data_IF_226897136657
#
_entry.id   IF_226897136657
#
_cell.length_a   1.000
_cell.length_b   1.000
_cell.length_c   1.000
_cell.angle_alpha   90.00
_cell.angle_beta   90.00
_cell.angle_gamma   90.00
#
_symmetry.space_group_name_H-M   'P 1'
#
loop_
_entity.id
_entity.type
_entity.pdbx_description
1 polymer ?
#
# COMPACT_ATOMS: atom_id res chain seq x y z
N UNK A 1 10.59 11.15 -10.15
CA UNK A 1 10.36 12.20 -10.83
C UNK A 1 8.51 12.40 -9.89
N UNK A 2 7.68 11.37 -9.87
CA UNK A 2 6.85 11.42 -8.44
C UNK A 2 6.69 11.68 -7.33
N UNK A 3 7.86 11.12 -6.89
CA UNK A 3 8.14 10.71 -5.38
C UNK A 3 8.40 12.53 -4.81
N UNK A 4 9.50 13.57 -5.86
CA UNK A 4 9.26 13.84 -5.42
C UNK A 4 7.95 15.30 -5.61
N UNK A 5 7.66 15.57 -6.50
CA UNK A 5 6.18 16.05 -6.44
C UNK A 5 5.26 15.38 -5.13
N UNK A 6 5.30 14.43 -5.11
CA UNK A 6 4.39 13.99 -3.83
C UNK A 6 5.03 14.83 -2.48
N UNK A 7 6.06 14.48 -2.32
CA UNK A 7 6.94 15.56 -1.29
C UNK A 7 6.62 16.78 -1.00
N UNK A 8 6.53 17.58 -2.58
CA UNK A 8 6.44 19.10 -2.66
C UNK A 8 5.25 19.26 -1.59
N UNK A 9 4.11 18.23 -2.60
CA UNK A 9 2.56 18.44 -2.18
C UNK A 9 2.66 18.79 -0.30
N UNK A 10 3.30 17.30 -0.12
CA UNK A 10 3.33 17.14 1.42
C UNK A 10 3.63 17.95 2.28
N UNK A 11 4.57 19.00 2.20
CA UNK A 11 5.57 20.20 2.42
C UNK A 11 4.33 20.89 2.29
N UNK A 12 4.00 21.30 1.14
CA UNK A 12 2.88 22.54 0.90
C UNK A 12 1.74 22.95 1.89
N UNK A 13 1.17 21.54 2.16
CA UNK A 13 0.38 21.27 2.52
C UNK A 13 0.39 21.21 3.97
N UNK A 14 1.41 20.82 4.50
CA UNK A 14 1.85 20.84 5.99
C UNK A 14 1.96 22.56 6.42
N UNK A 15 2.88 23.71 5.51
CA UNK A 15 3.11 25.18 5.29
C UNK A 15 1.41 25.80 5.50
N UNK A 16 0.46 25.11 4.68
CA UNK A 16 -1.26 25.90 4.60
C UNK A 16 -1.76 25.32 5.68
N UNK A 17 -1.33 24.33 6.41
CA UNK A 17 -2.63 23.76 7.83
C UNK A 17 -2.11 23.35 8.61
N UNK A 18 -0.72 23.82 8.81
CA UNK A 18 -0.06 23.64 10.34
C UNK A 18 -0.03 21.79 10.23
N UNK A 19 -0.21 21.21 9.73
CA UNK A 19 -0.57 19.21 10.12
C UNK A 19 0.10 18.78 9.21
N UNK A 20 0.51 17.69 9.40
CA UNK A 20 1.00 16.57 8.29
C UNK A 20 -0.21 16.08 7.90
N UNK A 21 0.14 15.62 6.74
CA UNK A 21 -1.12 14.68 5.84
C UNK A 21 -1.39 13.41 6.59
N UNK A 22 -2.45 13.00 7.08
CA UNK A 22 -3.31 11.78 7.17
C UNK A 22 -2.89 10.80 6.21
N UNK A 23 -2.74 9.68 6.72
CA UNK A 23 -2.45 8.39 5.43
C UNK A 23 -3.51 8.89 4.43
N UNK A 24 -4.77 8.37 4.56
CA UNK A 24 -6.14 8.25 3.82
C UNK A 24 -6.18 9.53 2.26
N UNK A 25 -5.70 11.07 3.29
CA UNK A 25 -5.41 12.29 2.76
C UNK A 25 -4.26 12.25 1.36
N UNK A 26 -3.03 11.50 1.74
CA UNK A 26 -2.09 11.34 0.75
C UNK A 26 -2.75 9.95 -0.30
N UNK A 27 -3.43 9.18 0.22
CA UNK A 27 -4.18 8.55 -0.83
C UNK A 27 -4.89 8.74 -2.09
N UNK A 28 -6.00 9.66 -1.01
CA UNK A 28 -6.39 10.88 -2.23
C UNK A 28 -5.84 11.69 -2.78
N UNK A 29 -5.05 12.05 -2.32
CA UNK A 29 -3.88 12.93 -3.47
C UNK A 29 -3.28 12.66 -4.43
N UNK A 30 -3.05 11.16 -3.85
CA UNK A 30 -2.06 10.45 -4.96
C UNK A 30 -2.81 10.10 -5.79
N UNK A 31 -4.34 9.48 -5.92
CA UNK A 31 -5.20 9.14 -6.76
C UNK A 31 -5.67 10.21 -7.57
N UNK A 32 -5.34 11.45 -7.54
CA UNK A 32 -6.06 12.30 -7.90
C UNK A 32 -4.80 13.19 -8.93
N UNK A 33 -3.59 13.05 -8.51
CA UNK A 33 -2.75 13.27 -8.90
C UNK A 33 -1.85 12.18 -10.51
N UNK A 34 -2.45 11.18 -10.45
CA UNK A 34 -2.08 9.94 -11.00
C UNK A 34 -3.21 10.17 -12.38
N UNK A 35 -4.49 10.42 -12.01
CA UNK A 35 -5.46 10.64 -12.93
C UNK A 35 -5.40 12.21 -13.43
N UNK A 36 -4.67 12.86 -13.18
CA UNK A 36 -4.12 14.08 -14.03
C UNK A 36 -3.15 13.71 -14.83
N UNK A 37 -3.05 12.64 -14.92
CA UNK A 37 -1.64 11.95 -16.47
C UNK A 37 -2.63 10.96 -17.14
N UNK A 38 -3.81 11.00 -17.28
CA UNK A 38 -4.69 9.93 -17.42
C UNK A 38 -4.05 9.77 -19.22
N UNK A 39 -4.01 10.98 -20.06
CA UNK A 39 -3.75 10.99 -21.35
C UNK A 39 -2.07 10.83 -21.86
N UNK A 40 -1.63 10.50 -20.30
CA UNK A 40 -0.08 10.32 -20.65
C UNK A 40 0.56 9.58 -19.41
N UNK A 41 -0.13 8.29 -18.88
CA UNK A 41 0.06 8.18 -17.36
C UNK A 41 1.25 7.47 -16.69
N UNK A 42 1.41 7.98 -15.74
CA UNK A 42 2.76 7.39 -15.31
C UNK A 42 3.20 5.19 -15.62
N UNK A 43 3.64 4.94 -16.16
CA UNK A 43 3.87 3.48 -16.02
C UNK A 43 5.47 2.65 -14.64
N UNK A 44 3.94 2.89 -13.62
CA UNK A 44 3.88 2.88 -12.37
C UNK A 44 3.26 2.08 -11.59
N UNK A 45 3.61 1.49 -10.66
CA UNK A 45 2.94 0.85 -9.58
C UNK A 45 2.80 1.04 -8.33
N UNK A 46 2.36 1.39 -7.61
CA UNK A 46 2.20 2.28 -6.22
C UNK A 46 1.45 1.64 -5.57
N UNK A 47 2.10 1.77 -3.81
CA UNK A 47 1.45 1.26 -2.73
C UNK A 47 1.75 2.03 -1.51
N UNK A 48 1.44 2.69 -1.34
CA UNK A 48 1.26 3.49 -0.07
C UNK A 48 0.68 2.64 1.23
N UNK A 49 1.44 3.04 2.06
CA UNK A 49 1.21 2.13 3.36
C UNK A 49 1.67 3.47 4.66
N UNK A 50 0.88 3.10 5.91
CA UNK A 50 0.94 4.37 6.75
C UNK A 50 -0.16 3.73 7.92
N UNK A 51 -0.01 4.83 9.11
CA UNK A 51 -1.23 4.25 10.29
C UNK A 51 -2.16 5.57 9.45
N UNK A 52 -3.74 4.99 9.97
CA UNK A 52 -4.97 5.94 10.12
C UNK A 52 -4.95 6.65 11.67
N UNK A 53 -6.01 7.50 11.58
CA UNK A 53 -6.04 8.65 12.46
C UNK A 53 -6.44 7.58 14.02
N UNK A 54 -6.49 6.36 14.03
CA UNK A 54 -7.26 5.59 14.87
C UNK A 54 -5.40 4.76 15.62
N UNK A 55 -4.50 4.78 14.62
CA UNK A 55 -2.92 4.28 14.82
C UNK A 55 -3.35 2.75 14.02
N UNK A 56 -4.17 2.48 13.29
CA UNK A 56 -4.26 1.44 12.48
C UNK A 56 -3.45 1.16 11.47
N UNK A 57 -2.56 -0.31 10.66
CA UNK A 57 -2.08 0.24 9.60
C UNK A 57 -3.16 -0.02 8.42
N UNK A 58 -3.42 0.37 7.58
CA UNK A 58 -3.90 0.52 6.58
C UNK A 58 -2.57 0.47 5.02
N UNK A 59 -2.95 -0.02 4.36
CA UNK A 59 -2.30 -0.20 2.80
C UNK A 59 -3.33 0.13 1.37
N UNK A 60 -2.54 1.10 0.66
CA UNK A 60 -3.42 1.63 -0.70
C UNK A 60 -2.78 1.09 -1.72
N UNK A 61 -3.67 0.37 -2.72
CA UNK A 61 -2.39 0.16 -3.58
C UNK A 61 -3.26 0.87 -4.83
N UNK A 62 -2.71 1.30 -5.81
CA UNK A 62 -3.09 2.38 -6.86
C UNK A 62 -2.63 1.26 -8.45
N UNK A 63 -3.53 1.35 -9.31
CA UNK A 63 -3.73 1.30 -10.64
C UNK A 63 -2.64 2.55 -11.96
N UNK A 64 -2.48 2.57 -12.34
CA UNK A 64 -1.31 3.56 -12.98
C UNK A 64 -2.32 4.62 -13.55
N UNK A 65 -3.50 4.63 -13.35
CA UNK A 65 -4.46 5.69 -13.77
C UNK A 65 -4.82 6.40 -12.83
N UNK A 66 -4.74 5.54 -11.06
CA UNK A 66 -5.09 6.37 -10.10
C UNK A 66 -6.24 6.00 -9.34
N UNK A 67 -7.00 4.93 -9.96
CA UNK A 67 -7.91 4.01 -9.16
C UNK A 67 -7.17 3.25 -7.71
N UNK A 68 -7.46 3.65 -6.50
CA UNK A 68 -7.00 3.44 -5.57
C UNK A 68 -7.82 2.49 -5.00
N UNK A 69 -7.47 1.33 -3.62
CA UNK A 69 -8.49 0.33 -2.82
C UNK A 69 -7.27 0.38 -1.42
N UNK A 70 -7.87 0.30 -0.80
CA UNK A 70 -8.13 0.31 0.30
C UNK A 70 -7.80 -1.50 0.95
N UNK A 71 -6.33 -2.03 1.48
CA UNK A 71 -6.34 -3.77 1.73
C UNK A 71 -5.58 -3.83 3.28
N UNK A 72 -5.49 -4.69 3.59
CA UNK A 72 -4.98 -5.68 4.83
C UNK A 72 -3.70 -6.01 4.45
N UNK A 73 -3.52 -6.09 3.17
CA UNK A 73 -1.60 -6.08 2.66
C UNK A 73 -1.77 -6.57 1.26
N UNK A 74 -1.05 -6.00 0.63
CA UNK A 74 -0.48 -5.96 -0.96
C UNK A 74 0.68 -6.53 -1.73
N UNK A 75 0.43 -7.10 -2.92
CA UNK A 75 2.19 -7.35 -3.40
C UNK A 75 1.99 -6.63 -5.10
N UNK A 76 2.90 -6.27 -5.22
CA UNK A 76 3.17 -5.18 -6.37
C UNK A 76 4.30 -5.49 -7.19
N UNK A 77 4.53 -5.10 -8.51
CA UNK A 77 5.67 -5.30 -9.33
C UNK A 77 5.70 -6.37 -9.49
N UNK A 78 6.80 -7.13 -10.09
CA UNK A 78 6.66 -8.24 -11.20
C UNK A 78 6.64 -8.93 -10.61
N UNK A 79 7.24 -9.24 -9.11
CA UNK A 79 7.00 -10.39 -8.33
C UNK A 79 5.32 -10.88 -7.76
N UNK A 80 4.67 -9.44 -8.17
CA UNK A 80 3.76 -9.28 -7.50
C UNK A 80 2.52 -10.62 -7.25
N UNK A 81 2.53 -11.02 -8.78
CA UNK A 81 1.52 -12.10 -8.88
C UNK A 81 2.11 -13.37 -8.23
N UNK A 82 3.55 -13.34 -7.65
CA UNK A 82 4.38 -14.72 -6.86
C UNK A 82 3.79 -14.66 -5.64
N UNK A 83 3.46 -13.92 -5.42
CA UNK A 83 4.00 -13.33 -3.50
C UNK A 83 2.34 -12.94 -3.49
N UNK A 84 1.26 -12.29 -3.86
CA UNK A 84 0.04 -12.24 -3.63
C UNK A 84 -0.70 -13.50 -3.07
N UNK A 85 -1.06 -14.31 -4.07
CA UNK A 85 -1.23 -15.91 -3.60
C UNK A 85 -1.00 -16.41 -2.10
N UNK A 86 0.24 -16.07 -1.73
CA UNK A 86 0.95 -16.83 -0.83
C UNK A 86 0.44 -15.39 0.36
N UNK A 87 0.50 -14.37 0.20
CA UNK A 87 -0.15 -13.21 1.44
C UNK A 87 -1.76 -14.00 1.53
N UNK A 88 -2.32 -14.23 0.69
CA UNK A 88 -3.94 -14.54 0.79
C UNK A 88 -3.95 -15.46 1.18
N UNK A 89 -2.67 -16.76 1.46
CA UNK A 89 -3.39 -17.94 2.41
C UNK A 89 -2.94 -17.29 3.79
N UNK A 90 -1.74 -16.73 3.53
CA UNK A 90 -1.24 -16.64 5.22
C UNK A 90 -1.37 -15.60 6.18
N UNK A 91 -2.07 -14.52 5.80
CA UNK A 91 -2.46 -13.56 6.48
C UNK A 91 -4.21 -13.49 6.20
N UNK A 92 -4.69 -13.26 4.78
CA UNK A 92 -5.95 -13.81 4.41
C UNK A 92 -7.00 -15.17 4.91
N UNK A 93 -5.79 -15.89 5.38
CA UNK A 93 -6.61 -17.24 5.78
C UNK A 93 -7.15 -17.96 4.86
N UNK A 94 -6.93 -17.46 3.64
CA UNK A 94 -8.23 -17.70 2.56
C UNK A 94 -7.87 -19.30 2.44
N UNK A 95 -8.71 -20.42 1.82
CA UNK A 95 -8.51 -21.92 1.27
C UNK A 95 -8.30 -22.42 2.52
N UNK A 96 -8.48 -22.04 3.76
CA UNK A 96 -8.02 -23.00 4.63
C UNK A 96 -9.52 -23.61 5.85
N UNK A 97 -9.72 -24.95 6.43
CA UNK A 97 -10.59 -24.81 6.97
C UNK A 97 -10.17 -25.37 8.86
N UNK A 98 -11.07 -24.40 9.41
CA UNK A 98 -10.74 -25.22 10.50
C UNK A 98 -9.84 -24.07 11.61
N UNK A 99 -10.16 -22.94 10.70
CA UNK A 99 -8.41 -21.85 10.95
C UNK A 99 -8.93 -20.76 11.97
N UNK A 100 -8.58 -20.77 13.22
CA UNK A 100 -8.60 -19.75 14.24
C UNK A 100 -8.34 -18.23 13.72
N UNK A 101 -8.99 -16.84 13.56
CA UNK A 101 -8.44 -15.77 13.01
C UNK A 101 -7.72 -15.20 14.13
N UNK A 102 -6.12 -15.24 14.31
CA UNK A 102 -5.60 -14.36 15.14
C UNK A 102 -4.96 -13.09 14.58
N UNK A 103 -4.92 -12.00 15.24
CA UNK A 103 -4.34 -10.93 14.93
C UNK A 103 -3.05 -11.47 14.34
N UNK A 104 -2.22 -10.90 13.32
CA UNK A 104 -1.24 -11.29 13.08
C UNK A 104 0.10 -10.24 13.47
N UNK A 105 0.94 -10.62 14.51
CA UNK A 105 1.79 -10.15 15.33
C UNK A 105 2.99 -9.94 14.67
N UNK A 106 3.53 -8.68 14.96
CA UNK A 106 4.84 -7.68 14.10
C UNK A 106 5.78 -9.28 13.70
N UNK A 107 6.13 -9.94 14.66
CA UNK A 107 7.46 -10.84 14.47
C UNK A 107 7.07 -11.76 13.36
N UNK A 108 5.43 -12.40 13.36
CA UNK A 108 5.34 -13.34 12.45
C UNK A 108 4.86 -12.95 11.19
N UNK A 109 4.53 -11.51 11.03
CA UNK A 109 4.73 -10.94 9.75
C UNK A 109 6.41 -10.26 9.17
N UNK A 110 6.70 -10.11 10.06
CA UNK A 110 8.07 -9.94 10.27
C UNK A 110 8.98 -11.13 9.09
N UNK A 111 8.98 -11.73 9.75
CA UNK A 111 9.01 -13.52 9.00
C UNK A 111 8.64 -14.16 8.08
N UNK A 112 7.23 -13.84 7.51
CA UNK A 112 6.58 -14.14 6.50
C UNK A 112 7.14 -12.83 5.19
N UNK A 113 7.61 -11.96 5.65
CA UNK A 113 7.80 -11.19 5.18
C UNK A 113 9.59 -11.81 4.24
N UNK A 114 10.20 -11.86 4.92
CA UNK A 114 11.69 -12.31 4.42
C UNK A 114 11.34 -13.88 3.85
N UNK A 115 10.41 -14.75 4.30
CA UNK A 115 10.39 -15.93 3.56
C UNK A 115 9.67 -15.67 1.88
N UNK A 116 8.70 -15.12 1.91
CA UNK A 116 8.22 -14.01 0.33
C UNK A 116 9.05 -14.02 -0.27
N UNK A 117 10.25 -12.82 0.59
CA UNK A 117 10.94 -12.17 -0.23
C UNK A 117 12.10 -13.34 -1.04
N UNK A 118 12.65 -14.22 -0.16
CA UNK A 118 13.49 -15.36 -0.22
C UNK A 118 13.11 -16.15 -1.47
N UNK A 119 11.73 -16.37 -1.10
CA UNK A 119 10.92 -17.63 -2.51
C UNK A 119 11.13 -16.47 -3.82
N UNK A 120 10.94 -15.41 -3.85
CA UNK A 120 11.23 -14.51 -5.14
C UNK A 120 11.89 -14.59 -5.98
N UNK A 121 13.05 -14.18 -5.20
CA UNK A 121 14.88 -14.36 -5.17
C UNK A 121 14.82 -15.15 -6.26
#
# INVERSE_FOLDING_TARGET
>A
TLTRLLQARMQMYEHEHNKAMTTPAVAQMLSTMLYYKRFFPYYISNVLAGLDADGKGCVYSYDPIGHCERSNYRAGGSAGALLQPLLDNQIGLKNMQNVKEAPLSKEKALALLKDVFISAA
#
